data_IF_739469763660
#
_entry.id   IF_739469763660
#
_cell.length_a   1.000
_cell.length_b   1.000
_cell.length_c   1.000
_cell.angle_alpha   90.00
_cell.angle_beta   90.00
_cell.angle_gamma   90.00
#
_symmetry.space_group_name_H-M   'P 1'
#
loop_
_entity.id
_entity.type
_entity.pdbx_description
1 polymer ?
#
# COMPACT_ATOMS: atom_id res chain seq x y z
N UNK A 1 0.55 -2.96 15.98
CA UNK A 1 -0.76 -3.57 14.93
C UNK A 1 -1.38 -4.62 15.31
N UNK A 2 -3.13 -4.64 15.62
CA UNK A 2 -3.21 -6.05 15.63
C UNK A 2 -4.20 -6.20 14.05
N UNK A 3 -3.46 -6.87 13.37
CA UNK A 3 -4.35 -7.63 11.89
C UNK A 3 -4.14 -9.71 11.89
N UNK A 4 -5.15 -9.76 11.15
CA UNK A 4 -5.37 -11.18 10.46
C UNK A 4 -4.48 -11.19 9.73
N UNK A 5 -3.10 -10.49 9.45
CA UNK A 5 -2.20 -10.85 8.66
C UNK A 5 -0.42 -11.67 9.27
N UNK A 6 0.29 -11.92 7.91
CA UNK A 6 1.16 -12.51 8.05
C UNK A 6 1.99 -11.33 7.79
N UNK A 7 3.53 -11.41 8.81
CA UNK A 7 4.81 -10.51 8.83
C UNK A 7 5.22 -10.26 7.12
N UNK A 8 4.75 -11.57 6.56
CA UNK A 8 5.33 -11.72 5.03
C UNK A 8 4.60 -10.94 4.25
N UNK A 9 2.96 -10.96 4.66
CA UNK A 9 2.26 -10.24 3.77
C UNK A 9 2.07 -8.98 3.25
N UNK A 10 1.86 -8.40 2.12
CA UNK A 10 2.62 -7.12 1.45
C UNK A 10 1.93 -6.75 1.43
N UNK A 11 1.62 -5.13 1.42
CA UNK A 11 0.72 -4.18 1.27
C UNK A 11 1.54 -3.20 0.41
N UNK A 12 0.29 -3.13 -1.52
CA UNK A 12 0.68 -2.35 -1.62
C UNK A 12 0.76 -0.80 -1.31
N UNK A 13 1.38 0.19 -1.35
CA UNK A 13 0.83 1.64 -0.84
C UNK A 13 1.39 2.91 -1.63
N UNK A 14 0.84 3.60 -1.53
CA UNK A 14 0.85 4.84 -1.82
C UNK A 14 0.44 6.13 -0.91
N UNK A 15 1.17 7.13 -0.93
CA UNK A 15 0.69 8.89 -0.42
C UNK A 15 -0.10 9.10 -1.35
N UNK A 16 -1.37 8.77 -0.56
CA UNK A 16 -3.07 8.97 -1.64
C UNK A 16 -2.91 10.67 -1.90
N UNK A 17 -2.57 11.45 -1.06
CA UNK A 17 -3.54 12.83 -0.96
C UNK A 17 -2.13 13.71 -1.90
N UNK A 18 -0.89 13.57 -1.88
CA UNK A 18 0.14 14.27 -3.52
C UNK A 18 0.23 13.24 -4.19
N UNK A 19 0.10 12.00 -4.43
CA UNK A 19 0.45 11.46 -5.37
C UNK A 19 -0.47 10.84 -6.40
N UNK A 20 -2.04 10.56 -6.44
CA UNK A 20 -3.17 10.36 -7.05
C UNK A 20 -3.30 11.46 -7.93
N UNK A 21 -3.15 12.97 -7.27
CA UNK A 21 -3.14 13.81 -8.44
C UNK A 21 -1.86 14.11 -10.01
N UNK A 22 -1.27 13.02 -9.32
CA UNK A 22 -0.14 12.69 -10.48
C UNK A 22 -0.29 12.03 -11.25
N UNK A 23 -0.90 11.01 -10.85
CA UNK A 23 -1.94 10.18 -12.55
C UNK A 23 -3.03 10.86 -12.94
N UNK A 24 -3.70 11.51 -12.39
CA UNK A 24 -4.53 12.30 -12.84
C UNK A 24 -3.94 13.01 -14.29
N UNK A 25 -3.13 13.73 -13.67
CA UNK A 25 -2.36 15.07 -14.59
C UNK A 25 -1.81 14.15 -16.19
N UNK A 26 -1.45 12.71 -15.35
CA UNK A 26 -0.24 12.47 -16.46
C UNK A 26 -1.45 11.76 -17.53
N UNK A 27 -2.46 11.57 -16.68
CA UNK A 27 -3.65 10.66 -17.54
C UNK A 27 -3.96 11.95 -18.44
N UNK A 28 -4.67 13.25 -18.20
CA UNK A 28 -4.83 13.57 -19.00
C UNK A 28 -4.08 14.29 -19.91
N UNK A 29 -2.56 14.65 -20.13
CA UNK A 29 -1.88 15.00 -20.48
C UNK A 29 -1.42 13.96 -21.73
N UNK A 30 -1.36 12.93 -21.40
CA UNK A 30 -0.70 11.62 -22.37
C UNK A 30 -2.09 11.28 -22.70
N UNK A 31 -3.17 11.68 -22.94
CA UNK A 31 -4.59 11.45 -23.33
C UNK A 31 -4.73 9.40 -23.99
N UNK A 32 -3.73 10.06 -25.02
CA UNK A 32 -3.81 8.64 -26.00
C UNK A 32 -3.37 7.75 -25.54
N UNK A 33 -2.09 7.53 -24.74
CA UNK A 33 -1.56 6.57 -24.26
C UNK A 33 -2.41 6.14 -23.19
N UNK A 34 -3.22 7.03 -22.37
CA UNK A 34 -3.89 6.73 -20.79
C UNK A 34 -5.07 5.72 -21.44
N UNK A 35 -5.70 6.24 -22.68
CA UNK A 35 -7.06 5.67 -22.89
C UNK A 35 -6.82 4.48 -23.00
N UNK A 36 -8.05 3.48 -22.23
CA UNK A 36 -8.25 1.85 -22.21
C UNK A 36 -6.84 1.33 -21.28
N UNK A 37 -6.14 1.95 -21.07
CA UNK A 37 -5.02 1.44 -19.54
C UNK A 37 -5.69 1.36 -18.78
N UNK A 38 -4.96 0.33 -17.62
CA UNK A 38 -5.19 -0.14 -16.10
C UNK A 38 -4.00 0.28 -15.28
N UNK A 39 -3.93 1.40 -14.94
CA UNK A 39 -2.74 1.72 -14.18
C UNK A 39 -3.03 1.23 -12.37
N UNK A 40 -1.51 -0.03 -12.24
CA UNK A 40 -2.02 -0.11 -10.66
C UNK A 40 -1.06 0.80 -9.90
N UNK A 41 -2.12 1.62 -9.03
CA UNK A 41 -1.52 2.70 -8.41
C UNK A 41 -0.84 2.23 -6.87
N UNK A 42 0.19 1.74 -6.89
CA UNK A 42 1.26 1.89 -5.94
C UNK A 42 2.72 2.47 -5.78
N UNK A 43 3.15 2.83 -5.03
CA UNK A 43 4.77 3.27 -5.36
C UNK A 43 5.62 2.12 -5.03
N UNK A 44 5.10 1.31 -3.98
CA UNK A 44 6.14 0.16 -3.56
C UNK A 44 4.95 -0.97 -2.47
N UNK A 45 5.97 -2.01 -2.73
CA UNK A 45 5.14 -3.26 -1.91
C UNK A 45 6.15 -3.85 -0.65
N UNK A 46 5.29 -3.41 0.76
CA UNK A 46 6.38 -3.31 1.86
C UNK A 46 5.25 -4.23 2.51
N UNK A 47 6.00 -5.63 3.07
CA UNK A 47 6.22 -6.67 4.10
C UNK A 47 5.22 -5.85 4.97
N UNK A 48 4.22 -6.17 5.84
CA UNK A 48 4.18 -6.30 7.30
C UNK A 48 5.28 -6.01 7.83
N UNK A 49 6.24 -6.70 8.27
CA UNK A 49 7.46 -6.53 8.50
C UNK A 49 7.98 -5.29 8.18
N UNK A 50 8.57 -4.72 6.61
CA UNK A 50 8.96 -3.88 6.05
C UNK A 50 8.41 -2.66 6.94
N UNK A 51 6.97 -2.75 7.03
CA UNK A 51 6.32 -1.63 7.27
C UNK A 51 6.63 -0.92 8.73
N UNK A 52 6.89 -2.42 10.10
CA UNK A 52 6.64 -2.01 11.18
C UNK A 52 8.53 -1.84 11.23
N UNK A 53 9.45 -2.42 10.48
CA UNK A 53 11.02 -1.44 10.17
C UNK A 53 11.27 -0.08 9.89
N UNK A 54 10.49 -0.07 8.74
CA UNK A 54 10.60 1.29 8.01
C UNK A 54 10.45 2.51 9.52
N UNK A 55 8.81 2.18 9.94
CA UNK A 55 8.28 3.20 10.81
C UNK A 55 9.01 3.44 11.78
N UNK A 56 9.84 2.44 12.57
CA UNK A 56 10.56 2.15 14.13
C UNK A 56 11.87 2.67 13.94
N UNK A 57 12.67 2.91 12.50
CA UNK A 57 13.64 3.38 11.90
C UNK A 57 13.31 4.89 12.23
N UNK A 58 12.27 5.41 11.31
CA UNK A 58 11.53 6.62 11.15
C UNK A 58 11.18 7.59 12.51
N UNK A 59 10.97 7.34 13.34
CA UNK A 59 9.78 7.14 14.47
C UNK A 59 10.65 7.01 15.67
N UNK A 60 11.88 6.23 15.77
CA UNK A 60 12.37 5.51 17.05
C UNK A 60 11.40 5.13 17.92
N UNK A 61 10.08 4.61 17.85
CA UNK A 61 9.17 4.12 18.41
C UNK A 61 9.02 2.40 18.02
N UNK A 62 8.70 1.63 18.92
CA UNK A 62 8.59 0.18 18.85
C UNK A 62 7.15 -0.03 17.69
N UNK A 63 7.19 -0.38 16.47
CA UNK A 63 5.94 -0.92 16.39
C UNK A 63 5.91 -2.50 15.69
N UNK A 64 4.90 -3.73 16.27
CA UNK A 64 5.08 -4.74 16.37
C UNK A 64 3.57 -5.24 15.58
N UNK A 65 3.97 -6.59 14.49
CA UNK A 65 2.62 -7.53 14.50
C UNK A 65 2.00 -7.61 15.44
N UNK A 66 1.04 -7.85 15.39
CA UNK A 66 -0.02 -8.94 16.57
C UNK A 66 -1.01 -9.50 15.93
N UNK A 67 -0.55 -10.72 15.90
CA UNK A 67 -1.49 -11.49 14.50
C UNK A 67 -2.61 -12.07 15.21
N UNK A 68 -3.60 -11.37 14.70
CA UNK A 68 -5.19 -11.95 15.39
C UNK A 68 -5.78 -13.21 14.39
N UNK A 69 -6.89 -14.45 14.68
CA UNK A 69 -7.38 -14.94 14.06
C UNK A 69 -8.50 -14.41 13.67
N UNK A 70 -8.83 -15.11 12.19
CA UNK A 70 -9.89 -14.01 11.51
C UNK A 70 -11.38 -14.45 12.23
N UNK A 71 -11.44 -15.01 13.61
CA UNK A 71 -12.55 -14.74 14.19
C UNK A 71 -12.62 -13.44 15.01
N UNK A 72 -11.33 -13.46 15.94
CA UNK A 72 -11.16 -12.28 16.56
C UNK A 72 -11.36 -11.25 15.91
N UNK A 73 -10.24 -11.07 14.56
CA UNK A 73 -10.57 -9.33 14.13
C UNK A 73 -11.81 -9.38 13.41
N UNK A 74 -12.76 -10.46 13.09
CA UNK A 74 -14.22 -9.88 12.78
C UNK A 74 -15.05 -9.56 13.87
N UNK A 75 -14.64 -10.20 14.75
CA UNK A 75 -15.39 -9.64 15.91
C UNK A 75 -14.89 -8.23 16.63
N UNK A 76 -13.98 -8.00 16.18
CA UNK A 76 -13.53 -6.87 16.13
C UNK A 76 -13.91 -4.91 15.50
N UNK A 77 -14.23 -5.63 13.94
CA UNK A 77 -13.85 -4.63 13.07
C UNK A 77 -15.22 -4.98 11.96
N UNK A 78 -16.19 -5.80 12.59
CA UNK A 78 -16.81 -6.55 11.20
C UNK A 78 -16.45 -7.20 10.28
N UNK A 79 -17.71 -7.55 9.65
CA UNK A 79 -16.94 -8.80 8.57
C UNK A 79 -16.68 -8.23 7.28
N UNK A 80 -17.24 -7.46 6.39
CA UNK A 80 -16.69 -6.45 5.51
C UNK A 80 -15.26 -5.83 5.57
N UNK A 81 -14.69 -5.60 6.84
CA UNK A 81 -13.38 -5.36 6.77
C UNK A 81 -12.52 -6.43 7.05
N UNK A 82 -12.83 -7.36 7.87
CA UNK A 82 -11.80 -8.45 8.36
C UNK A 82 -11.84 -9.39 6.67
N UNK A 83 -12.90 -9.52 6.08
CA UNK A 83 -12.79 -10.02 4.43
C UNK A 83 -11.96 -9.53 3.70
N UNK A 84 -11.55 -7.82 3.58
CA UNK A 84 -11.04 -7.23 3.20
C UNK A 84 -9.26 -7.60 3.13
N UNK A 85 -9.33 -7.79 4.54
CA UNK A 85 -7.77 -7.95 5.03
C UNK A 85 -7.43 -9.66 4.75
N UNK A 86 -8.59 -10.58 4.61
CA UNK A 86 -7.87 -11.90 4.34
C UNK A 86 -7.65 -12.22 3.02
N UNK A 87 -8.56 -11.34 2.16
CA UNK A 87 -8.81 -11.32 0.27
C UNK A 87 -6.86 -11.06 0.45
N UNK A 88 -6.69 -9.84 0.56
CA UNK A 88 -5.39 -8.98 0.33
C UNK A 88 -4.00 -10.16 1.26
N UNK A 89 -4.63 -11.34 2.13
CA UNK A 89 -3.65 -11.90 2.54
C UNK A 89 -3.30 -13.19 1.58
N UNK A 90 -4.75 -13.77 1.53
CA UNK A 90 -4.84 -14.93 0.86
C UNK A 90 -4.55 -14.70 -0.62
N UNK A 91 -4.60 -13.80 -1.34
CA UNK A 91 -5.17 -13.73 -2.82
C UNK A 91 -3.94 -12.53 -3.51
N UNK A 92 -3.44 -11.51 -2.80
CA UNK A 92 -2.82 -10.17 -3.21
C UNK A 92 -3.52 -8.94 -3.47
N UNK A 93 -3.65 -8.28 -2.90
CA UNK A 93 -4.36 -6.82 -3.53
C UNK A 93 -4.63 -6.58 -4.81
N UNK A 94 -3.82 -6.92 -5.45
CA UNK A 94 -4.22 -6.63 -7.02
C UNK A 94 -4.00 -7.95 -7.81
N UNK A 95 -4.24 -9.18 -6.94
CA UNK A 95 -3.94 -10.45 -7.53
C UNK A 95 -2.77 -10.67 -7.88
N UNK A 96 -2.35 -11.79 -8.32
CA UNK A 96 -1.40 -13.00 -8.71
C UNK A 96 -0.67 -12.12 -10.18
N UNK A 97 0.65 -11.82 -9.73
CA UNK A 97 2.14 -11.24 -10.22
C UNK A 97 1.71 -9.69 -10.98
N UNK A 98 0.44 -9.05 -10.10
CA UNK A 98 0.18 -7.59 -9.78
C UNK A 98 1.70 -6.85 -9.04
N UNK A 99 2.93 -7.87 -8.74
CA UNK A 99 3.93 -6.75 -8.47
C UNK A 99 4.93 -6.32 -9.66
N UNK A 100 4.69 -6.50 -10.83
CA UNK A 100 5.63 -6.50 -11.50
C UNK A 100 5.21 -5.09 -12.58
N UNK A 101 3.31 -5.30 -12.67
CA UNK A 101 3.35 -4.15 -13.15
C UNK A 101 3.25 -2.51 -12.92
N UNK A 102 3.85 -2.39 -11.07
CA UNK A 102 3.87 -0.95 -10.47
C UNK A 102 4.97 -0.15 -11.29
N UNK A 103 6.01 -1.09 -10.79
CA UNK A 103 7.22 -0.19 -11.39
C UNK A 103 7.20 0.23 -13.29
N UNK A 104 6.51 -0.51 -13.55
CA UNK A 104 5.87 0.15 -15.06
C UNK A 104 5.06 1.20 -15.45
N UNK A 105 4.05 1.18 -14.51
CA UNK A 105 3.17 2.06 -14.25
C UNK A 105 3.53 3.53 -13.82
N UNK A 106 4.39 3.61 -12.80
CA UNK A 106 5.11 4.26 -12.29
C UNK A 106 5.94 5.51 -13.37
N UNK A 107 6.70 4.52 -14.43
CA UNK A 107 7.10 5.53 -15.75
C UNK A 107 6.49 6.26 -16.68
N UNK A 108 5.14 6.15 -16.22
CA UNK A 108 4.15 7.09 -16.97
C UNK A 108 4.23 8.39 -16.68
N UNK A 109 4.31 8.27 -15.28
CA UNK A 109 4.51 9.93 -14.37
C UNK A 109 5.14 10.69 -15.09
N UNK A 110 5.01 11.92 -14.72
CA UNK A 110 6.13 13.03 -14.81
C UNK A 110 7.41 13.31 -13.61
N UNK A 111 6.74 13.01 -12.38
CA UNK A 111 7.60 12.82 -11.01
C UNK A 111 7.44 11.74 -10.34
N UNK A 112 8.22 11.96 -9.64
CA UNK A 112 8.16 10.09 -8.96
C UNK A 112 7.10 10.22 -7.57
N UNK A 113 6.65 9.09 -7.15
CA UNK A 113 5.63 8.79 -6.30
C UNK A 113 6.59 9.17 -4.91
N UNK A 114 5.50 9.37 -3.43
CA UNK A 114 6.44 9.75 -2.33
C UNK A 114 6.80 8.36 -1.69
N UNK A 115 7.70 7.71 -1.14
CA UNK A 115 8.10 6.59 -0.54
C UNK A 115 7.25 6.28 1.00
N UNK A 116 7.12 5.31 1.24
CA UNK A 116 6.55 4.88 2.84
C UNK A 116 7.87 5.61 4.09
N UNK A 117 8.68 5.55 3.15
CA UNK A 117 9.67 6.39 4.57
C UNK A 117 9.65 8.19 4.36
N UNK A 118 9.44 8.74 3.41
CA UNK A 118 8.80 10.12 3.45
C UNK A 118 7.97 10.69 3.36
N UNK A 119 6.70 9.38 3.47
CA UNK A 119 5.46 9.81 3.97
C UNK A 119 5.34 9.84 5.85
N UNK A 120 6.29 8.83 6.12
CA UNK A 120 6.22 9.01 8.13
C UNK A 120 7.44 9.49 8.17
N UNK A 121 8.26 10.11 7.73
CA UNK A 121 9.01 11.78 7.91
C UNK A 121 8.12 12.61 7.96
N UNK A 122 7.62 13.14 6.97
CA UNK A 122 6.40 14.20 6.96
C UNK A 122 5.15 14.13 7.67
N UNK A 123 4.73 12.51 8.48
CA UNK A 123 3.60 12.32 8.62
C UNK A 123 4.31 13.14 10.42
N UNK A 124 3.73 14.33 11.02
CA UNK A 124 4.58 14.81 12.34
C UNK A 124 3.62 14.01 13.47
N UNK A 125 2.35 13.04 13.94
CA UNK A 125 1.74 12.23 14.54
C UNK A 125 2.24 11.20 15.42
N UNK A 126 3.09 10.79 14.95
CA UNK A 126 3.91 9.21 15.42
C UNK A 126 4.25 9.45 16.93
#
# INVERSE_FOLDING_TARGET
MKLPLLETTEIPSIDVAPDTGKWVVASLLKKSEALGQHFVLAEGWYTVKDICEIFSRVTGKTLRLEHLSDSEYTASVGQEMSEAWQLLRDFEYFGPSAKKRPLEATQFLFDRTTTLEEYLRKSALW
#
